data_IF_648583512649
#
_entry.id   IF_648583512649
#
_cell.length_a   1.000
_cell.length_b   1.000
_cell.length_c   1.000
_cell.angle_alpha   90.00
_cell.angle_beta   90.00
_cell.angle_gamma   90.00
#
_symmetry.space_group_name_H-M   'P 1'
#
loop_
_entity.id
_entity.type
_entity.pdbx_description
1 polymer ?
#
# COMPACT_ATOMS: atom_id res chain seq x y z
N UNK A 1 10.29 7.95 11.31
CA UNK A 1 10.82 6.89 12.42
C UNK A 1 10.09 5.66 11.08
N UNK A 2 8.93 5.30 11.82
CA UNK A 2 8.08 4.08 10.80
C UNK A 2 8.35 4.13 9.34
N UNK A 3 8.21 5.28 8.63
CA UNK A 3 8.53 5.27 7.33
C UNK A 3 9.77 4.54 6.71
N UNK A 4 10.77 4.95 7.55
CA UNK A 4 12.43 4.61 7.30
C UNK A 4 12.40 2.85 7.84
N UNK A 5 11.65 2.70 8.57
CA UNK A 5 11.28 1.18 9.19
C UNK A 5 10.70 0.31 8.14
N UNK A 6 9.91 0.71 7.37
CA UNK A 6 9.17 0.02 6.33
C UNK A 6 9.90 0.26 4.66
N UNK A 7 10.73 1.04 4.91
CA UNK A 7 11.97 1.29 3.80
C UNK A 7 13.08 0.00 3.40
N UNK A 8 13.67 -0.01 4.59
CA UNK A 8 14.36 -0.84 5.23
C UNK A 8 13.44 -2.59 4.87
N UNK A 9 12.82 -2.47 5.07
CA UNK A 9 12.42 -4.16 5.29
C UNK A 9 11.63 -4.44 4.56
N UNK A 10 11.38 -3.84 3.65
CA UNK A 10 10.72 -4.03 2.01
C UNK A 10 12.14 -3.68 0.73
N UNK A 11 13.32 -3.41 1.41
CA UNK A 11 14.39 -3.23 0.14
C UNK A 11 14.36 -4.81 -0.09
N UNK A 12 14.51 -4.58 -1.19
CA UNK A 12 14.88 -6.04 -1.88
C UNK A 12 13.62 -6.98 -2.05
N UNK A 13 12.61 -6.41 -1.57
CA UNK A 13 10.89 -7.46 -1.97
C UNK A 13 10.95 -7.08 -3.30
N UNK A 14 10.86 -8.44 -3.99
CA UNK A 14 10.45 -8.50 -5.31
C UNK A 14 8.69 -8.29 -5.53
N UNK A 15 8.14 -7.65 -5.93
CA UNK A 15 6.98 -7.13 -6.11
C UNK A 15 6.00 -6.52 -5.20
N UNK A 16 6.68 -5.92 -4.27
CA UNK A 16 6.08 -5.32 -3.16
C UNK A 16 7.23 -3.43 -3.63
N UNK A 17 6.43 -2.47 -3.46
CA UNK A 17 7.37 -0.96 -3.59
C UNK A 17 6.45 0.05 -2.41
N UNK A 18 7.37 0.32 -1.97
CA UNK A 18 6.74 1.53 -0.99
C UNK A 18 6.86 3.14 -1.51
N UNK A 19 5.99 3.34 -1.46
CA UNK A 19 5.74 5.39 -1.86
C UNK A 19 6.58 6.54 -1.31
N UNK A 20 7.75 6.05 -1.36
CA UNK A 20 8.67 7.60 -0.71
C UNK A 20 9.18 8.47 -1.75
N UNK A 21 9.05 9.78 -1.60
CA UNK A 21 9.23 11.22 -2.10
C UNK A 21 9.71 10.62 -3.36
N UNK A 22 9.58 11.40 -4.02
CA UNK A 22 10.17 11.06 -5.89
C UNK A 22 11.67 11.88 -5.80
N UNK A 23 11.95 12.50 -5.02
CA UNK A 23 13.36 13.22 -4.95
C UNK A 23 13.10 14.32 -3.19
N UNK A 24 14.62 14.81 -3.34
CA UNK A 24 14.70 15.40 -2.36
C UNK A 24 14.61 17.09 -2.17
N UNK A 25 13.76 17.66 -3.29
CA UNK A 25 12.66 18.46 -3.29
C UNK A 25 11.70 17.76 -2.37
N UNK A 26 11.08 17.05 -2.13
CA UNK A 26 9.72 16.79 -1.71
C UNK A 26 10.20 15.93 0.33
N UNK A 27 9.23 16.55 0.66
CA UNK A 27 8.82 16.41 2.10
C UNK A 27 7.82 15.44 2.54
N UNK A 28 7.12 14.75 2.11
CA UNK A 28 5.84 13.85 2.61
C UNK A 28 6.36 14.53 4.48
N UNK A 29 4.81 14.44 4.79
CA UNK A 29 4.96 13.88 6.24
C UNK A 29 4.81 12.63 6.74
N UNK A 30 4.32 11.87 5.76
CA UNK A 30 3.90 10.21 5.44
C UNK A 30 2.54 10.05 6.72
N UNK A 31 1.73 10.74 6.55
CA UNK A 31 0.30 10.75 6.85
C UNK A 31 -0.01 9.29 6.64
N UNK A 32 0.04 8.89 6.20
CA UNK A 32 -0.11 7.45 5.79
C UNK A 32 1.05 6.88 4.95
N UNK A 33 1.41 5.52 5.38
CA UNK A 33 2.29 4.63 5.02
C UNK A 33 1.91 3.50 3.56
N UNK A 34 1.68 3.85 2.51
CA UNK A 34 1.56 2.98 1.38
C UNK A 34 2.67 2.14 0.20
N UNK A 35 1.60 1.08 0.06
CA UNK A 35 2.67 -0.50 -0.64
C UNK A 35 1.98 -0.50 -1.99
N UNK A 36 2.48 -0.74 -3.20
CA UNK A 36 2.22 -1.42 -3.97
C UNK A 36 2.51 -2.47 -4.22
N UNK A 37 1.34 -3.84 -4.59
CA UNK A 37 1.80 -5.43 -4.66
C UNK A 37 1.39 -5.41 -6.12
N UNK A 38 2.73 -6.07 -6.68
CA UNK A 38 2.37 -6.62 -7.83
C UNK A 38 1.94 -8.19 -8.38
N UNK A 39 1.15 -8.66 -8.52
CA UNK A 39 0.43 -9.91 -8.45
C UNK A 39 1.32 -10.94 -9.05
N UNK A 40 1.90 -9.73 -10.22
CA UNK A 40 2.47 -11.20 -11.30
C UNK A 40 3.93 -11.58 -10.11
N UNK A 41 4.30 -11.29 -9.83
CA UNK A 41 5.70 -10.82 -8.57
C UNK A 41 5.16 -11.81 -7.77
N UNK A 42 4.51 -11.20 -7.24
CA UNK A 42 4.49 -11.79 -5.48
C UNK A 42 3.39 -13.28 -5.41
N UNK A 43 2.13 -13.12 -6.25
CA UNK A 43 1.47 -14.28 -6.35
C UNK A 43 0.17 -14.40 -5.44
N UNK A 44 0.19 -12.78 -5.29
CA UNK A 44 -1.19 -12.46 -4.20
C UNK A 44 -0.99 -11.23 -4.92
N UNK A 45 -2.59 -10.66 -4.68
CA UNK A 45 -3.14 -9.29 -4.95
C UNK A 45 -3.58 -8.38 -3.52
N UNK A 46 -3.63 -7.39 -3.82
CA UNK A 46 -3.83 -6.26 -2.63
C UNK A 46 -4.94 -6.55 -1.80
N UNK A 47 -6.06 -7.33 -2.28
CA UNK A 47 -7.29 -7.33 -1.46
C UNK A 47 -7.01 -9.03 -0.30
N UNK A 48 -6.42 -9.91 -0.98
CA UNK A 48 -5.94 -11.20 -0.55
C UNK A 48 -4.90 -10.81 0.67
N UNK A 49 -3.99 -9.71 0.44
CA UNK A 49 -2.89 -9.36 1.75
C UNK A 49 -3.92 -8.87 2.51
N UNK A 50 -5.15 -7.74 2.42
CA UNK A 50 -5.89 -6.86 2.87
C UNK A 50 -6.65 -7.85 3.68
N UNK A 51 -7.20 -8.77 3.79
CA UNK A 51 -8.27 -9.85 4.13
C UNK A 51 -7.63 -10.73 5.19
N UNK A 52 -6.00 -10.99 4.77
CA UNK A 52 -5.67 -11.88 5.70
C UNK A 52 -4.46 -11.24 6.48
N UNK A 53 -4.47 -9.50 6.72
CA UNK A 53 -3.88 -8.62 7.86
C UNK A 53 -5.34 -8.72 8.86
N UNK A 54 -6.19 -8.06 8.22
CA UNK A 54 -7.51 -8.50 8.96
C UNK A 54 -7.73 -9.49 10.44
N UNK A 55 -7.71 -10.52 9.22
CA UNK A 55 -7.96 -11.72 10.16
C UNK A 55 -6.83 -11.84 11.26
N UNK A 56 -4.97 -11.15 11.27
CA UNK A 56 -4.57 -11.43 11.88
C UNK A 56 -4.38 -9.55 12.91
N UNK A 57 -5.67 -8.98 12.97
CA UNK A 57 -5.92 -7.58 13.56
C UNK A 57 -4.88 -6.64 13.37
N UNK A 58 -4.73 -6.54 11.43
CA UNK A 58 -3.46 -5.45 11.22
C UNK A 58 -4.90 -4.78 10.39
N UNK A 59 -5.34 -3.84 10.73
CA UNK A 59 -6.45 -2.95 9.42
C UNK A 59 -5.53 -2.12 8.48
N UNK A 60 -5.94 -2.45 7.62
CA UNK A 60 -4.97 -1.90 6.25
C UNK A 60 -6.33 -1.61 5.44
N UNK A 61 -6.11 -0.57 4.23
CA UNK A 61 -7.39 0.01 3.37
C UNK A 61 -7.19 0.18 2.21
N UNK A 62 -7.80 -0.31 0.79
CA UNK A 62 -7.20 0.24 -0.22
C UNK A 62 -6.39 1.54 -0.41
N UNK A 63 -5.70 1.97 -1.74
CA UNK A 63 -6.10 3.18 -2.46
C UNK A 63 -7.27 4.06 -2.56
N UNK A 64 -7.30 5.63 -2.34
CA UNK A 64 -8.53 6.06 -2.64
C UNK A 64 -8.65 5.61 -4.19
N UNK A 65 -9.95 4.56 -4.20
CA UNK A 65 -10.80 4.49 -5.22
C UNK A 65 -11.38 6.05 -6.20
N UNK A 66 -10.50 6.36 -7.44
CA UNK A 66 -11.08 7.29 -8.77
C UNK A 66 -11.95 7.93 -8.45
N UNK A 67 -12.48 9.14 -8.76
CA UNK A 67 -13.77 9.18 -8.51
C UNK A 67 -14.69 9.11 -9.61
N UNK A 68 -14.08 9.16 -10.92
CA UNK A 68 -14.44 8.29 -11.93
C UNK A 68 -14.94 7.23 -11.99
N UNK A 69 -14.41 6.11 -11.20
CA UNK A 69 -14.62 5.39 -11.17
C UNK A 69 -16.30 5.15 -10.38
N UNK A 70 -16.82 6.34 -9.50
CA UNK A 70 -17.91 6.11 -8.76
C UNK A 70 -18.83 6.34 -8.94
N UNK A 71 -20.10 5.58 -8.55
CA UNK A 71 -21.63 5.43 -9.74
C UNK A 71 -21.95 7.18 -9.54
N UNK A 72 -21.79 7.79 -8.90
CA UNK A 72 -22.60 9.16 -8.58
C UNK A 72 -21.56 10.47 -9.54
N UNK A 73 -20.88 9.88 -9.82
CA UNK A 73 -19.69 10.57 -10.93
C UNK A 73 -19.69 10.10 -12.10
N UNK A 74 -20.23 8.72 -12.65
CA UNK A 74 -20.33 7.64 -13.86
C UNK A 74 -20.46 8.83 -15.29
N UNK A 75 -21.60 9.87 -15.26
CA UNK A 75 -21.62 10.69 -16.43
C UNK A 75 -20.50 12.09 -16.28
N UNK A 76 -20.09 12.37 -15.21
CA UNK A 76 -19.13 13.37 -15.35
C UNK A 76 -17.69 13.13 -16.30
N UNK A 77 -17.51 14.14 -16.88
CA UNK A 77 -16.34 14.43 -17.88
C UNK A 77 -14.97 13.99 -16.75
N UNK A 78 -14.20 13.34 -17.76
CA UNK A 78 -12.92 12.64 -17.00
C UNK A 78 -11.84 12.78 -18.27
N UNK A 79 -10.97 12.91 -17.73
CA UNK A 79 -9.16 13.01 -18.68
C UNK A 79 -8.80 11.70 -17.71
N UNK A 80 -8.19 10.95 -17.98
CA UNK A 80 -7.94 9.68 -17.79
C UNK A 80 -6.83 8.89 -18.80
N UNK A 81 -5.43 8.28 -17.66
CA UNK A 81 -4.68 7.85 -18.48
C UNK A 81 -4.13 6.04 -17.43
N UNK A 82 -5.12 6.24 -17.16
CA UNK A 82 -5.32 4.67 -15.91
C UNK A 82 -4.27 4.44 -15.23
N UNK A 83 -3.21 5.68 -14.45
CA UNK A 83 -2.74 5.29 -13.35
C UNK A 83 -3.44 5.79 -12.25
N UNK A 84 -4.29 6.22 -11.53
CA UNK A 84 -5.12 6.26 -10.91
C UNK A 84 -5.52 4.78 -10.54
N UNK A 85 -6.16 4.34 -11.63
CA UNK A 85 -6.88 2.73 -11.40
C UNK A 85 -6.35 1.65 -11.29
N UNK A 86 -4.83 1.43 -11.40
CA UNK A 86 -3.82 0.92 -11.13
C UNK A 86 -3.07 1.21 -10.17
N UNK A 87 -3.50 2.56 -9.48
CA UNK A 87 -2.53 2.85 -8.27
C UNK A 87 -3.68 2.01 -7.26
N UNK A 88 -4.72 2.67 -7.82
CA UNK A 88 -6.30 1.68 -6.55
C UNK A 88 -5.83 0.24 -6.76
N UNK A 89 -6.53 -0.07 -7.66
CA UNK A 89 -6.25 -2.40 -8.11
C UNK A 89 -4.81 -2.53 -7.46
N UNK A 90 -3.65 -1.72 -6.82
CA UNK A 90 -2.10 -2.30 -6.84
C UNK A 90 -2.23 -1.74 -5.12
N UNK A 91 -2.64 -1.06 -4.72
CA UNK A 91 -1.65 0.06 -3.45
C UNK A 91 -2.92 -0.33 -2.19
N UNK A 92 -2.13 -0.28 -1.28
CA UNK A 92 -2.74 -0.66 -0.05
C UNK A 92 -1.79 0.33 1.27
N UNK A 93 -2.99 1.03 2.00
CA UNK A 93 -1.99 1.99 3.37
C UNK A 93 -2.40 0.76 4.60
N UNK A 94 -0.81 0.64 4.54
CA UNK A 94 -0.49 0.16 6.12
C UNK A 94 -0.28 0.75 7.46
N UNK A 95 -0.59 0.36 8.53
CA UNK A 95 -0.60 1.34 9.47
C UNK A 95 0.99 2.17 9.75
N UNK A 96 0.96 3.27 10.38
CA UNK A 96 2.09 4.07 10.00
C UNK A 96 1.12 5.40 11.24
N UNK A 97 0.86 5.21 11.96
CA UNK A 97 -0.17 5.78 13.22
C UNK A 97 1.08 6.15 14.25
N UNK A 98 0.96 7.30 15.19
CA UNK A 98 1.97 7.75 15.78
C UNK A 98 2.02 6.65 17.33
N UNK A 99 1.77 5.72 17.33
CA UNK A 99 1.58 4.43 18.26
C UNK A 99 2.06 3.05 18.00
N UNK A 100 2.63 3.06 16.52
CA UNK A 100 3.33 1.76 15.82
C UNK A 100 4.62 1.87 16.33
N UNK A 101 4.79 0.19 17.13
CA UNK A 101 6.13 0.27 17.55
C UNK A 101 6.88 -0.39 16.30
N UNK A 102 8.53 -0.17 16.29
CA UNK A 102 8.97 -0.88 16.03
C UNK A 102 8.62 -2.34 15.38
N UNK A 103 8.03 -3.16 16.58
CA UNK A 103 7.79 -4.54 16.66
C UNK A 103 6.51 -4.74 16.26
N UNK A 104 5.42 -3.54 16.60
CA UNK A 104 4.35 -3.28 15.00
C UNK A 104 4.85 -3.64 13.78
N UNK A 105 5.89 -3.01 13.34
CA UNK A 105 6.36 -2.76 12.00
C UNK A 105 7.13 -3.79 11.35
N UNK A 106 7.74 -4.46 12.42
CA UNK A 106 8.13 -5.98 11.95
C UNK A 106 6.97 -6.97 11.72
N UNK A 107 6.37 -6.98 12.84
CA UNK A 107 4.67 -7.89 12.45
C UNK A 107 4.54 -7.39 10.71
N UNK A 108 3.77 -6.53 11.02
CA UNK A 108 2.88 -6.05 9.98
C UNK A 108 3.54 -6.48 8.59
N UNK A 109 5.41 -6.35 8.49
CA UNK A 109 6.59 -6.32 7.68
C UNK A 109 6.11 -8.22 7.14
N UNK A 110 6.01 -8.62 8.68
CA UNK A 110 6.13 -10.31 8.67
C UNK A 110 5.28 -11.02 7.69
N UNK A 111 4.04 -11.07 8.03
CA UNK A 111 2.23 -10.91 7.49
C UNK A 111 2.31 -10.57 6.17
N UNK A 112 2.60 -9.45 5.91
CA UNK A 112 2.80 -8.81 4.41
C UNK A 112 3.98 -10.19 3.48
N UNK A 113 4.79 -10.02 3.66
CA UNK A 113 6.05 -10.77 3.07
C UNK A 113 5.01 -13.03 3.56
N UNK A 114 4.67 -13.16 4.11
CA UNK A 114 3.88 -14.34 4.39
C UNK A 114 2.47 -14.40 3.42
N UNK A 115 2.20 -13.67 2.95
CA UNK A 115 1.16 -13.44 1.94
C UNK A 115 1.76 -13.85 0.33
N UNK A 116 3.17 -13.28 0.39
CA UNK A 116 3.76 -13.63 -1.42
C UNK A 116 4.15 -14.89 -1.61
N UNK A 117 3.40 -15.32 -2.36
CA UNK A 117 3.38 -16.76 -3.13
C UNK A 117 4.23 -17.54 -3.56
N UNK A 118 5.45 -16.74 -3.73
CA UNK A 118 6.52 -16.75 -5.00
C UNK A 118 7.68 -16.00 -4.20
#
# INVERSE_FOLDING_TARGET
HVHALYENAFEGVDGITLKSNPDGRFNANYWLSTILIDPVKTGTNYDEVRCKLDEQGIETRPLWKPMHLQPVYAHNPCYVNGVSERLFNMGLCIPAGPWVTDEDVAYIVEQIKGCCKK
#
